data_IF_050618186919
#
_entry.id   IF_050618186919
#
_cell.length_a   1.000
_cell.length_b   1.000
_cell.length_c   1.000
_cell.angle_alpha   90.00
_cell.angle_beta   90.00
_cell.angle_gamma   90.00
#
_symmetry.space_group_name_H-M   'P 1'
#
loop_
_entity.id
_entity.type
_entity.pdbx_description
1 polymer ?
#
# COMPACT_ATOMS: atom_id res chain seq x y z
N UNK A 1 -0.84 -11.59 12.93
CA UNK A 1 -0.56 -9.94 13.07
C UNK A 1 -1.07 -9.39 11.54
N UNK A 2 -2.62 -9.48 11.37
CA UNK A 2 -2.80 -8.64 10.57
C UNK A 2 -2.87 -7.43 9.81
N UNK A 3 -2.13 -7.49 8.95
CA UNK A 3 -1.59 -5.96 8.28
C UNK A 3 -2.89 -5.51 7.28
N UNK A 4 -3.60 -4.35 7.83
CA UNK A 4 -3.98 -3.35 7.07
C UNK A 4 -3.07 -2.63 5.72
N UNK A 5 -3.77 -2.41 5.01
CA UNK A 5 -3.51 -1.62 3.39
C UNK A 5 -3.42 -0.44 4.23
N UNK A 6 -2.96 0.19 3.64
CA UNK A 6 -3.12 1.84 3.87
C UNK A 6 -2.90 2.61 2.56
N UNK A 7 -4.30 2.80 1.73
CA UNK A 7 -4.01 3.39 0.74
C UNK A 7 -4.12 4.95 0.60
N UNK A 8 -3.34 5.83 -0.11
CA UNK A 8 -2.60 6.72 0.02
C UNK A 8 -2.78 7.13 -1.72
N UNK A 9 -3.99 8.11 -2.20
CA UNK A 9 -3.79 8.51 -3.58
C UNK A 9 -3.79 9.94 -4.08
N UNK A 10 -3.36 11.01 -4.90
CA UNK A 10 -2.98 11.96 -5.47
C UNK A 10 -2.61 12.62 -4.40
N UNK A 11 -1.97 12.50 -3.40
CA UNK A 11 -1.23 12.91 -2.37
C UNK A 11 -0.49 13.84 -2.22
N UNK A 12 0.00 15.16 -1.83
CA UNK A 12 1.42 15.42 -1.71
C UNK A 12 2.22 15.16 -0.66
N UNK A 13 3.12 15.42 -0.51
CA UNK A 13 4.18 14.66 0.77
C UNK A 13 3.91 14.90 1.80
N UNK A 14 3.17 16.03 2.35
CA UNK A 14 2.82 16.07 3.61
C UNK A 14 1.70 15.45 4.13
N UNK A 15 0.82 15.08 3.07
CA UNK A 15 -0.31 13.83 3.00
C UNK A 15 0.26 12.95 3.71
N UNK A 16 1.35 12.33 2.66
CA UNK A 16 1.92 10.75 2.79
C UNK A 16 2.53 10.55 3.93
N UNK A 17 3.23 11.76 4.81
CA UNK A 17 3.59 11.77 5.93
C UNK A 17 3.25 12.07 6.68
N UNK A 18 1.42 12.55 7.16
CA UNK A 18 0.84 12.24 8.06
C UNK A 18 0.27 11.15 7.83
N UNK A 19 -0.06 10.37 6.57
CA UNK A 19 -1.05 9.11 6.51
C UNK A 19 -0.07 8.04 7.24
N UNK A 20 1.57 8.25 7.13
CA UNK A 20 2.41 6.84 7.27
C UNK A 20 2.45 6.95 8.55
N UNK A 21 3.09 8.18 9.35
CA UNK A 21 3.17 8.54 10.70
C UNK A 21 1.95 7.94 11.57
N UNK A 22 0.69 7.97 11.38
CA UNK A 22 -0.56 8.34 12.19
C UNK A 22 -0.85 6.47 11.85
N UNK A 23 -0.87 6.30 10.96
CA UNK A 23 -0.57 4.32 10.90
C UNK A 23 0.66 3.53 11.07
N UNK A 24 1.57 4.12 11.53
CA UNK A 24 2.46 3.45 11.43
C UNK A 24 3.32 2.50 10.48
N UNK A 25 3.45 2.85 9.62
CA UNK A 25 3.32 2.21 7.99
C UNK A 25 5.03 2.07 8.21
N UNK A 26 4.67 -0.14 7.82
CA UNK A 26 6.25 -0.51 7.67
C UNK A 26 6.93 -0.88 6.38
N UNK A 27 6.26 -0.98 5.84
CA UNK A 27 6.65 -1.42 4.72
C UNK A 27 5.35 -0.58 3.09
N UNK A 28 6.11 0.28 2.15
CA UNK A 28 5.41 0.83 1.07
C UNK A 28 6.10 0.42 -0.11
N UNK A 29 4.48 0.05 -0.67
CA UNK A 29 4.30 0.15 -2.85
C UNK A 29 4.15 0.83 -2.94
N UNK A 30 5.25 1.09 -4.08
CA UNK A 30 4.85 2.60 -4.98
C UNK A 30 5.37 2.50 -6.21
N UNK A 31 4.78 3.45 -6.76
CA UNK A 31 5.45 3.45 -8.56
C UNK A 31 6.66 4.52 -8.28
N UNK A 32 6.91 4.86 -9.42
CA UNK A 32 8.23 5.88 -9.90
C UNK A 32 8.25 7.72 -9.26
N UNK A 33 6.94 7.64 -9.35
CA UNK A 33 6.38 9.21 -8.83
C UNK A 33 6.13 9.28 -7.41
N UNK A 34 5.70 8.61 -6.92
CA UNK A 34 5.22 8.48 -5.33
C UNK A 34 6.54 8.25 -4.56
N UNK A 35 7.35 7.05 -5.48
CA UNK A 35 9.16 6.81 -4.50
C UNK A 35 9.90 8.36 -4.44
N UNK A 36 9.86 9.72 -5.18
CA UNK A 36 10.29 10.45 -4.87
C UNK A 36 9.95 11.19 -4.04
N UNK A 37 8.51 10.99 -3.90
CA UNK A 37 7.86 12.48 -2.68
C UNK A 37 8.29 11.71 -1.93
N UNK A 38 8.53 10.12 -1.23
CA UNK A 38 8.78 9.36 -0.02
C UNK A 38 10.11 9.73 0.13
N UNK A 39 10.99 9.62 -1.00
CA UNK A 39 12.43 9.87 -0.87
C UNK A 39 12.78 11.45 -0.24
N UNK A 40 11.77 12.21 -0.48
CA UNK A 40 11.75 14.06 -0.04
C UNK A 40 12.06 13.88 1.51
N UNK A 41 10.65 13.05 2.00
CA UNK A 41 10.34 13.33 3.17
C UNK A 41 10.82 11.95 4.42
N UNK A 42 11.61 11.25 3.66
CA UNK A 42 12.13 10.20 4.28
C UNK A 42 12.77 10.22 6.18
N UNK A 43 13.29 11.54 6.01
CA UNK A 43 14.00 11.84 7.49
C UNK A 43 12.74 12.05 8.62
N UNK A 44 11.33 11.89 7.60
CA UNK A 44 9.99 12.14 8.53
C UNK A 44 9.39 11.09 9.08
N UNK A 45 10.24 9.80 8.63
CA UNK A 45 9.09 8.68 7.85
C UNK A 45 9.54 7.95 9.13
N UNK A 46 9.32 7.70 10.43
CA UNK A 46 9.91 6.94 11.55
C UNK A 46 10.00 5.56 11.58
N UNK A 47 8.81 4.87 11.02
CA UNK A 47 8.55 3.46 11.09
C UNK A 47 8.56 2.66 9.79
N UNK A 48 9.14 3.50 8.18
CA UNK A 48 9.01 2.58 7.55
C UNK A 48 10.64 1.81 7.25
N UNK A 49 10.62 0.86 7.04
CA UNK A 49 11.43 -0.33 7.32
C UNK A 49 11.77 -0.61 4.95
N UNK A 50 10.74 -0.98 4.65
CA UNK A 50 10.97 -1.31 3.31
C UNK A 50 9.54 -0.81 2.40
N UNK A 51 10.83 -1.26 1.20
CA UNK A 51 10.49 -0.28 0.10
C UNK A 51 10.29 -0.99 -1.46
N UNK A 52 9.03 -1.57 -1.79
CA UNK A 52 8.71 -2.31 -2.40
C UNK A 52 8.10 -1.31 -4.35
N UNK A 53 9.13 -1.71 -4.92
CA UNK A 53 8.85 -0.97 -6.00
C UNK A 53 7.62 -1.66 -7.22
N UNK A 54 6.83 -1.37 -7.66
CA UNK A 54 6.10 -2.01 -8.82
C UNK A 54 6.54 -1.90 -10.06
N UNK A 55 7.77 -1.94 -10.18
CA UNK A 55 7.98 -1.32 -12.02
C UNK A 55 9.40 -2.07 -12.04
N UNK A 56 9.47 -3.19 -13.15
CA UNK A 56 10.93 -3.84 -13.82
C UNK A 56 12.41 -2.97 -13.80
N UNK A 57 11.78 -1.67 -14.32
CA UNK A 57 12.53 -0.59 -14.64
C UNK A 57 13.78 -0.45 -13.47
N UNK A 58 12.93 -0.39 -12.17
CA UNK A 58 13.86 0.14 -11.25
C UNK A 58 15.61 0.24 -10.85
N UNK A 59 16.20 -1.23 -11.86
CA UNK A 59 17.20 -1.73 -11.52
C UNK A 59 18.38 -0.91 -12.75
N UNK A 60 17.12 -0.23 -13.86
CA UNK A 60 18.10 0.51 -14.81
C UNK A 60 18.14 2.17 -14.20
N UNK A 61 17.38 2.38 -13.14
CA UNK A 61 17.00 3.99 -13.00
C UNK A 61 18.61 4.56 -11.42
N UNK A 62 19.95 4.94 -12.31
CA UNK A 62 20.38 5.20 -11.43
C UNK A 62 20.19 6.57 -9.94
N UNK A 63 18.81 7.02 -10.89
CA UNK A 63 18.83 8.11 -9.68
C UNK A 63 17.37 7.66 -8.94
N UNK A 64 17.00 6.87 -8.87
CA UNK A 64 16.16 5.79 -8.34
C UNK A 64 17.40 5.11 -7.05
N UNK A 65 18.05 4.18 -7.55
CA UNK A 65 19.32 3.86 -6.96
C UNK A 65 19.96 4.92 -5.70
N UNK A 66 20.23 5.48 -6.24
CA UNK A 66 20.99 6.79 -5.51
C UNK A 66 19.75 7.69 -4.78
N UNK A 67 18.53 7.95 -4.31
CA UNK A 67 17.59 8.33 -3.79
C UNK A 67 17.55 7.27 -2.54
N UNK A 68 17.22 5.82 -2.90
CA UNK A 68 17.16 5.36 -1.85
C UNK A 68 18.40 4.79 -1.22
N UNK A 69 19.64 4.73 -1.75
CA UNK A 69 20.52 4.64 -0.88
C UNK A 69 21.06 5.56 0.16
N UNK A 70 20.37 6.36 -0.41
CA UNK A 70 20.90 8.12 0.99
C UNK A 70 19.92 8.19 1.50
N UNK A 71 18.59 7.69 1.74
CA UNK A 71 17.46 7.77 2.43
C UNK A 71 16.94 6.76 3.82
N UNK A 72 18.46 6.37 4.01
CA UNK A 72 17.94 5.47 5.41
C UNK A 72 18.43 3.97 5.02
N UNK A 73 18.19 3.38 6.16
CA UNK A 73 18.34 1.93 6.90
C UNK A 73 17.23 1.47 6.01
N UNK A 74 16.71 1.89 4.70
CA UNK A 74 15.55 0.90 3.90
C UNK A 74 15.75 -0.39 3.41
N UNK A 75 15.12 -1.43 3.26
CA UNK A 75 15.29 -2.97 2.28
C UNK A 75 14.53 -2.06 1.25
N UNK A 76 15.01 -2.30 0.28
CA UNK A 76 14.60 -1.92 -1.26
C UNK A 76 14.41 -2.86 -1.94
N UNK A 77 13.03 -3.47 -2.84
CA UNK A 77 13.06 -4.42 -4.08
C UNK A 77 12.31 -3.78 -4.09
N UNK A 78 11.79 -5.08 -5.89
CA UNK A 78 11.13 -5.11 -6.60
C UNK A 78 9.81 -5.52 -6.30
N UNK A 79 8.66 -5.56 -6.69
CA UNK A 79 7.03 -6.74 -6.98
C UNK A 79 7.55 -7.98 -7.26
N UNK A 80 8.74 -7.73 -8.81
CA UNK A 80 8.92 -9.03 -9.16
C UNK A 80 9.49 -9.97 -8.58
N UNK A 81 10.67 -9.20 -7.63
CA UNK A 81 11.65 -10.18 -6.48
C UNK A 81 10.92 -10.37 -5.11
N UNK A 82 9.70 -9.84 -4.97
CA UNK A 82 9.02 -10.57 -3.72
C UNK A 82 7.73 -11.45 -4.70
N UNK A 83 7.32 -11.19 -5.45
CA UNK A 83 6.51 -12.86 -6.19
C UNK A 83 7.45 -13.64 -6.16
N UNK A 84 8.92 -13.52 -6.88
CA UNK A 84 9.63 -14.84 -7.16
C UNK A 84 10.10 -15.31 -5.28
N UNK A 85 10.34 -14.60 -4.48
CA UNK A 85 10.56 -15.10 -2.75
C UNK A 85 9.27 -15.40 -2.77
N UNK A 86 8.11 -15.13 -2.74
CA UNK A 86 6.35 -15.77 -2.77
C UNK A 86 6.35 -17.06 -3.03
N UNK A 87 6.92 -17.50 -4.13
CA UNK A 87 7.06 -18.59 -5.46
C UNK A 87 8.03 -19.28 -4.13
N UNK A 88 9.06 -19.41 -3.96
CA UNK A 88 9.74 -19.69 -3.99
C UNK A 88 9.92 -20.68 -2.14
N UNK A 89 9.46 -19.45 -1.19
CA UNK A 89 9.21 -19.96 -0.21
C UNK A 89 8.04 -19.63 0.64
N UNK A 90 6.55 -20.40 -0.26
CA UNK A 90 5.49 -20.30 -0.14
C UNK A 90 4.96 -20.51 1.74
N UNK A 91 3.77 -19.32 2.20
CA UNK A 91 3.44 -19.11 3.43
C UNK A 91 1.98 -19.53 3.28
N UNK A 92 1.50 -20.44 4.03
CA UNK A 92 0.19 -19.99 4.40
C UNK A 92 -0.83 -19.18 4.58
N UNK A 93 -2.05 -18.84 3.89
CA UNK A 93 -2.62 -17.48 3.98
C UNK A 93 -3.42 -17.32 5.52
N UNK A 94 -2.72 -15.81 6.36
CA UNK A 94 -3.32 -15.43 7.21
C UNK A 94 -4.96 -14.92 6.87
N UNK A 95 -5.59 -15.61 7.00
CA UNK A 95 -7.28 -15.25 6.77
C UNK A 95 -7.63 -13.96 7.87
N UNK A 96 -8.43 -12.91 7.09
CA UNK A 96 -8.98 -12.05 8.19
C UNK A 96 -10.17 -12.98 9.00
N UNK A 97 -10.47 -11.71 10.24
CA UNK A 97 -11.58 -12.00 10.40
C UNK A 97 -12.39 -10.53 10.15
N UNK A 98 -14.17 -11.19 9.99
CA UNK A 98 -14.87 -9.58 10.01
C UNK A 98 -14.61 -8.93 10.44
N UNK A 99 -14.13 -8.59 11.70
CA UNK A 99 -13.70 -7.41 11.96
C UNK A 99 -12.34 -6.78 11.87
N UNK A 100 -11.66 -7.49 11.32
CA UNK A 100 -9.99 -6.93 10.90
C UNK A 100 -9.99 -5.91 10.07
N UNK A 101 -9.31 -4.99 10.86
CA UNK A 101 -9.66 -3.70 9.27
C UNK A 101 -8.32 -3.97 8.63
N UNK A 102 -8.98 -4.21 6.88
CA UNK A 102 -7.59 -4.20 5.89
C UNK A 102 -7.95 -3.15 5.23
N UNK A 103 -8.10 -2.17 5.29
CA UNK A 103 -8.20 -0.92 4.45
C UNK A 103 -8.01 0.32 5.01
N UNK A 104 -7.40 1.18 5.22
CA UNK A 104 -7.09 2.67 5.39
C UNK A 104 -7.14 3.42 4.06
N UNK A 105 -8.31 4.32 3.77
CA UNK A 105 -8.32 4.75 3.16
C UNK A 105 -8.27 6.21 3.36
N UNK A 106 -7.06 6.89 3.08
CA UNK A 106 -6.40 8.45 3.09
C UNK A 106 -7.52 9.21 1.80
N UNK A 107 -8.20 10.30 2.63
CA UNK A 107 -8.84 11.13 1.96
C UNK A 107 -8.29 12.66 1.81
N UNK A 108 -7.75 13.56 1.08
CA UNK A 108 -7.29 14.97 1.61
C UNK A 108 -8.63 15.81 2.16
N UNK A 109 -9.98 15.12 2.51
CA UNK A 109 -11.07 16.57 2.98
C UNK A 109 -10.83 17.62 2.62
N UNK A 110 -12.02 18.34 3.16
CA UNK A 110 -12.13 19.82 2.89
C UNK A 110 -11.55 20.46 4.22
N UNK A 111 -10.77 19.97 5.04
CA UNK A 111 -10.37 21.07 6.65
C UNK A 111 -8.66 21.02 6.19
N UNK A 112 -7.84 20.05 5.10
CA UNK A 112 -6.59 20.44 4.57
C UNK A 112 -5.84 19.03 5.07
N UNK A 113 -6.24 18.39 6.32
CA UNK A 113 -5.62 17.17 6.94
C UNK A 113 -6.37 15.95 6.71
N UNK A 114 -5.67 15.08 5.90
CA UNK A 114 -6.05 13.62 5.42
C UNK A 114 -6.29 12.72 6.47
N UNK A 115 -7.88 12.73 6.09
CA UNK A 115 -8.87 11.18 6.87
C UNK A 115 -8.72 9.80 6.13
N UNK A 116 -8.21 8.63 7.34
CA UNK A 116 -8.39 7.74 6.90
C UNK A 116 -9.67 7.09 7.12
N UNK A 117 -10.52 6.78 6.05
CA UNK A 117 -11.86 5.77 6.23
C UNK A 117 -10.95 4.47 6.74
N UNK A 118 -11.65 3.93 7.88
CA UNK A 118 -11.58 2.29 8.10
C UNK A 118 -12.42 1.76 7.26
N UNK A 119 -11.81 0.60 6.81
CA UNK A 119 -12.29 -0.54 5.87
C UNK A 119 -11.97 -2.15 6.47
N UNK A 120 -13.25 -2.41 7.58
CA UNK A 120 -13.10 -4.15 7.98
C UNK A 120 -13.02 -5.23 6.74
N UNK A 121 -12.85 -6.19 6.76
CA UNK A 121 -12.92 -7.38 5.97
C UNK A 121 -14.42 -7.67 5.25
N UNK A 122 -15.37 -7.18 6.66
CA UNK A 122 -16.72 -7.59 6.62
C UNK A 122 -17.28 -6.12 5.48
N UNK A 123 -16.76 -5.21 5.70
CA UNK A 123 -17.24 -4.34 4.90
C UNK A 123 -16.79 -4.35 3.15
N UNK A 124 -15.23 -5.15 3.27
CA UNK A 124 -15.68 -5.19 2.04
C UNK A 124 -16.30 -6.39 1.36
N UNK A 125 -16.60 -7.36 1.63
CA UNK A 125 -17.40 -8.91 1.66
C UNK A 125 -19.11 -8.45 1.71
N UNK A 126 -19.55 -7.43 2.41
CA UNK A 126 -20.59 -6.93 2.37
C UNK A 126 -20.73 -5.97 1.04
N UNK A 127 -19.67 -5.36 0.43
CA UNK A 127 -20.05 -4.31 -1.14
C UNK A 127 -19.97 -5.80 -1.88
N UNK A 128 -19.03 -6.26 -1.71
CA UNK A 128 -18.50 -7.57 -2.72
C UNK A 128 -20.21 -8.30 -2.85
N UNK A 129 -20.31 -8.66 -1.94
CA UNK A 129 -21.88 -9.49 -2.06
C UNK A 129 -23.08 -8.63 -2.64
N UNK A 130 -22.78 -7.73 -2.00
CA UNK A 130 -24.35 -6.95 -2.81
C UNK A 130 -24.16 -6.11 -4.17
N UNK A 131 -23.27 -5.94 -4.80
CA UNK A 131 -22.31 -6.18 -6.21
C UNK A 131 -22.66 -7.28 -6.82
N UNK A 132 -22.94 -8.92 -6.50
CA UNK A 132 -23.29 -9.65 -6.77
C UNK A 132 -24.27 -10.07 -6.92
N UNK A 133 -25.33 -9.51 -6.26
CA UNK A 133 -26.87 -9.39 -6.69
C UNK A 133 -27.25 -9.21 -7.45
N UNK A 134 -26.69 -7.92 -7.61
CA UNK A 134 -27.17 -6.55 -8.66
C UNK A 134 -26.38 -6.90 -9.79
N UNK A 135 -24.83 -7.29 -10.73
CA UNK A 135 -24.26 -7.32 -11.55
C UNK A 135 -24.21 -8.80 -11.66
N UNK A 136 -24.77 -9.98 -12.50
CA UNK A 136 -25.23 -11.58 -12.59
C UNK A 136 -24.17 -11.40 -13.23
N UNK A 137 -23.30 -11.18 -14.21
CA UNK A 137 -22.09 -11.47 -15.17
C UNK A 137 -20.92 -11.85 -14.32
N UNK A 138 -20.84 -11.43 -12.87
CA UNK A 138 -19.87 -11.71 -12.23
C UNK A 138 -19.59 -13.29 -11.53
N UNK A 139 -18.33 -13.43 -11.73
CA UNK A 139 -17.89 -14.74 -11.53
C UNK A 139 -16.67 -15.01 -10.17
N UNK A 140 -16.44 -16.27 -10.20
CA UNK A 140 -14.99 -16.51 -9.49
C UNK A 140 -13.74 -16.04 -9.60
N UNK A 141 -13.57 -15.76 -11.00
CA UNK A 141 -12.38 -15.16 -11.80
C UNK A 141 -12.32 -13.74 -11.85
N UNK A 142 -13.15 -12.95 -11.13
CA UNK A 142 -13.14 -11.50 -11.60
C UNK A 142 -12.68 -10.69 -9.91
N UNK A 143 -12.10 -9.44 -10.43
CA UNK A 143 -11.00 -9.14 -9.40
C UNK A 143 -11.93 -7.94 -8.76
N UNK A 144 -11.97 -7.69 -7.16
CA UNK A 144 -12.34 -6.42 -6.95
C UNK A 144 -11.25 -5.57 -6.62
N UNK A 145 -11.16 -4.75 -7.61
CA UNK A 145 -10.37 -3.25 -7.39
C UNK A 145 -11.06 -2.51 -6.08
N UNK A 146 -10.14 -2.32 -5.18
CA UNK A 146 -10.50 -1.12 -3.79
C UNK A 146 -9.77 0.06 -4.55
N UNK A 147 -10.15 0.81 -5.32
CA UNK A 147 -8.91 2.64 -5.11
C UNK A 147 -8.97 2.64 -3.60
#
# INVERSE_FOLDING_TARGET
MSAAKVSVDGAGEQALCHSFNETEVTTVICGHKELKKIANISGQLDTVKRIIFMDDEFRSDASLVSLVSGSGNWTVTSLLEVEKLGREYPVDPDLPLSADIVVIMYTSGSTGVPKGVIMTYGNVLATSSAVMTIVSVLGQDDVYLAY
#
